data_IF_550016367783
#
_entry.id   IF_550016367783
#
_cell.length_a   1.000
_cell.length_b   1.000
_cell.length_c   1.000
_cell.angle_alpha   90.00
_cell.angle_beta   90.00
_cell.angle_gamma   90.00
#
_symmetry.space_group_name_H-M   'P 1'
#
loop_
_entity.id
_entity.type
_entity.pdbx_description
1 polymer ?
#
# COMPACT_ATOMS: atom_id res chain seq x y z
N UNK A 1 10.08 -8.86 -4.26
CA UNK A 1 9.33 -8.25 -5.36
C UNK A 1 7.68 -7.73 -5.02
N UNK A 2 7.58 -6.16 -5.22
CA UNK A 2 6.40 -5.57 -4.91
C UNK A 2 6.01 -5.00 -6.12
N UNK A 3 4.18 -5.29 -6.47
CA UNK A 3 3.29 -4.71 -7.22
C UNK A 3 2.75 -3.48 -6.91
N UNK A 4 2.51 -2.35 -7.50
CA UNK A 4 1.80 -1.25 -6.89
C UNK A 4 0.79 -0.74 -7.79
N UNK A 5 -0.71 0.03 -7.25
CA UNK A 5 -1.15 0.25 -8.51
C UNK A 5 -1.92 2.25 -7.58
N UNK A 6 -0.88 2.73 -7.90
CA UNK A 6 -1.62 4.32 -7.56
C UNK A 6 -2.76 4.97 -8.05
N UNK A 7 -3.32 4.37 -9.49
CA UNK A 7 -4.20 5.08 -10.65
C UNK A 7 -5.74 4.25 -10.38
N UNK A 8 -6.07 3.49 -8.92
CA UNK A 8 -7.25 2.62 -8.67
C UNK A 8 -8.17 3.80 -8.90
N UNK A 9 -9.43 3.94 -9.59
CA UNK A 9 -10.81 4.29 -9.50
C UNK A 9 -11.36 4.10 -9.01
N UNK A 10 -12.18 4.77 -8.05
CA UNK A 10 -13.65 5.20 -7.22
C UNK A 10 -14.83 4.76 -8.41
N UNK A 11 -15.61 4.46 -8.68
CA UNK A 11 -16.70 4.38 -9.44
C UNK A 11 -17.51 5.93 -9.04
N UNK A 12 -17.31 6.72 -7.93
CA UNK A 12 -18.10 8.58 -8.04
C UNK A 12 -16.93 9.63 -8.47
N UNK A 13 -15.57 9.01 -7.63
CA UNK A 13 -14.91 10.14 -7.06
C UNK A 13 -13.54 10.10 -7.34
N UNK A 14 -12.98 9.73 -8.44
CA UNK A 14 -11.69 9.85 -9.27
C UNK A 14 -10.81 8.94 -9.01
N UNK A 15 -9.50 9.40 -8.56
CA UNK A 15 -8.66 7.85 -8.07
C UNK A 15 -8.83 7.97 -6.31
N UNK A 16 -8.83 6.44 -6.01
CA UNK A 16 -8.54 5.85 -4.59
C UNK A 16 -7.71 6.11 -4.05
N UNK A 17 -6.60 6.82 -4.24
CA UNK A 17 -5.31 7.14 -3.89
C UNK A 17 -4.21 8.89 -4.27
N UNK A 18 -4.35 9.46 -3.79
CA UNK A 18 -3.88 10.70 -3.46
C UNK A 18 -3.30 11.06 -4.67
N UNK A 19 -1.81 9.78 -4.52
CA UNK A 19 -0.76 10.24 -5.51
C UNK A 19 0.58 10.69 -4.93
N UNK A 20 1.21 11.56 -5.71
CA UNK A 20 2.41 12.28 -5.75
C UNK A 20 3.04 12.03 -4.35
N UNK A 21 3.22 13.11 -3.63
CA UNK A 21 4.36 13.09 -1.90
C UNK A 21 3.62 11.87 -1.56
N UNK A 22 2.36 11.00 -1.27
CA UNK A 22 1.51 10.20 -0.76
C UNK A 22 2.19 9.09 -0.81
N UNK A 23 2.09 8.54 -1.74
CA UNK A 23 3.40 7.50 -2.23
C UNK A 23 4.41 6.64 -1.55
N UNK A 24 5.01 8.30 -0.67
CA UNK A 24 5.98 7.82 0.84
C UNK A 24 5.21 6.93 1.68
N UNK A 25 3.88 6.79 1.96
CA UNK A 25 3.58 5.89 3.00
C UNK A 25 3.63 4.71 2.63
N UNK A 26 2.99 4.13 1.66
CA UNK A 26 3.38 2.74 0.69
C UNK A 26 4.61 2.58 0.97
N UNK A 27 5.80 3.68 -0.07
CA UNK A 27 7.50 3.09 -0.01
C UNK A 27 7.71 2.93 1.99
N UNK A 28 7.65 3.70 2.73
CA UNK A 28 7.42 3.17 3.81
C UNK A 28 6.88 2.01 4.83
N UNK A 29 5.93 1.73 4.51
CA UNK A 29 5.81 0.24 4.25
C UNK A 29 6.53 -1.03 4.07
N UNK A 30 6.78 -1.10 2.61
CA UNK A 30 7.97 -1.85 2.09
C UNK A 30 8.68 -1.39 2.74
N UNK A 31 9.61 -0.54 2.93
CA UNK A 31 10.56 -0.68 3.57
C UNK A 31 10.73 -1.35 5.40
N UNK A 32 9.50 -0.97 6.29
CA UNK A 32 9.49 -1.34 7.23
C UNK A 32 8.79 -3.39 7.25
N UNK A 33 8.21 -3.78 6.30
CA UNK A 33 8.17 -4.98 5.84
C UNK A 33 9.59 -5.92 5.63
N UNK A 34 10.61 -5.59 4.70
CA UNK A 34 11.79 -5.24 4.49
C UNK A 34 12.55 -5.67 5.94
N UNK A 35 12.38 -5.22 6.82
CA UNK A 35 13.27 -4.95 8.14
C UNK A 35 12.08 -5.88 9.33
N UNK A 36 11.29 -6.81 8.52
CA UNK A 36 10.83 -7.27 9.38
C UNK A 36 9.18 -6.57 10.40
N UNK A 37 9.39 -5.46 10.16
CA UNK A 37 8.30 -4.50 11.23
C UNK A 37 7.10 -4.30 10.14
N UNK A 38 7.03 -4.71 8.92
CA UNK A 38 6.06 -3.94 8.12
C UNK A 38 5.10 -5.40 8.71
N UNK A 39 3.72 -5.29 9.20
CA UNK A 39 2.58 -6.26 9.18
C UNK A 39 1.51 -6.11 7.61
N UNK A 40 1.84 -7.68 7.17
CA UNK A 40 0.78 -7.87 6.24
C UNK A 40 0.32 -9.25 6.19
N UNK A 41 -1.16 -9.92 5.43
CA UNK A 41 -1.59 -11.14 5.39
C UNK A 41 -1.31 -11.53 4.21
N UNK A 42 -1.80 -12.86 3.77
CA UNK A 42 -1.46 -13.81 2.69
C UNK A 42 -2.80 -13.67 2.08
N UNK A 43 -2.85 -13.44 0.15
CA UNK A 43 -3.48 -13.96 -0.43
C UNK A 43 -3.26 -14.57 -1.28
N UNK A 44 -3.96 -15.03 -2.37
CA UNK A 44 -3.87 -15.95 -3.43
C UNK A 44 -2.93 -14.88 -4.39
N UNK A 45 -3.19 -13.61 -4.56
CA UNK A 45 -2.03 -13.12 -5.64
C UNK A 45 -0.97 -12.64 -4.46
N UNK A 46 -0.24 -12.96 -3.34
CA UNK A 46 0.78 -12.37 -2.90
C UNK A 46 -0.07 -11.83 -1.35
N UNK A 47 1.37 -10.83 -0.79
CA UNK A 47 1.18 -10.21 0.47
C UNK A 47 0.62 -8.69 0.51
N UNK A 48 -0.51 -8.20 0.89
CA UNK A 48 -1.06 -6.73 1.55
C UNK A 48 -0.40 -6.69 2.77
N UNK A 49 -0.96 -5.42 2.79
CA UNK A 49 -1.03 -4.85 4.28
C UNK A 49 -1.84 -4.77 5.08
N UNK A 50 -1.86 -5.42 6.43
CA UNK A 50 -2.95 -5.17 6.92
C UNK A 50 -3.36 -3.73 7.69
N UNK A 51 -4.33 -3.84 7.79
CA UNK A 51 -5.34 -2.91 8.32
C UNK A 51 -4.65 -1.68 9.41
N UNK A 52 -4.68 -0.63 9.03
CA UNK A 52 -3.69 0.33 10.34
C UNK A 52 -2.49 0.56 9.69
N UNK A 53 -1.80 -0.48 9.17
CA UNK A 53 -0.11 -0.97 9.01
C UNK A 53 0.21 0.43 8.13
N UNK A 54 -0.97 1.26 7.43
CA UNK A 54 -0.17 1.94 6.72
C UNK A 54 -0.44 3.50 6.63
N UNK A 55 0.01 4.28 6.96
CA UNK A 55 0.40 5.69 7.81
C UNK A 55 -0.62 6.29 6.62
N UNK A 56 -2.16 6.19 6.85
CA UNK A 56 -3.44 7.30 6.51
C UNK A 56 -3.99 8.52 6.31
#
# INVERSE_FOLDING_TARGET
>A
IFHVNWFRKSPSAGFLWPGLGDNIRVLDWMFRRLSWRGSSYALGSGYLPCPGSLNL
#
